data_IF_139893461186
#
_entry.id   IF_139893461186
#
_cell.length_a   1.000
_cell.length_b   1.000
_cell.length_c   1.000
_cell.angle_alpha   90.00
_cell.angle_beta   90.00
_cell.angle_gamma   90.00
#
_symmetry.space_group_name_H-M   'P 1'
#
loop_
_entity.id
_entity.type
_entity.pdbx_description
1 polymer ?
#
# COMPACT_ATOMS: atom_id res chain seq x y z
N UNK A 1 -6.56 9.90 -14.19
CA UNK A 1 -6.38 8.28 -14.04
C UNK A 1 -7.16 7.67 -13.39
N UNK A 2 -8.11 6.62 -13.89
CA UNK A 2 -8.85 5.96 -13.13
C UNK A 2 -8.11 5.32 -11.78
N UNK A 3 -6.97 4.59 -11.93
CA UNK A 3 -6.65 3.95 -10.41
C UNK A 3 -6.12 4.90 -9.67
N UNK A 4 -6.05 6.12 -9.59
CA UNK A 4 -6.01 7.62 -8.98
C UNK A 4 -7.25 7.75 -8.34
N UNK A 5 -8.36 7.59 -9.29
CA UNK A 5 -9.29 8.05 -8.48
C UNK A 5 -10.13 6.61 -7.38
N UNK A 6 -9.73 5.51 -7.93
CA UNK A 6 -10.33 4.12 -6.97
C UNK A 6 -9.51 4.21 -5.41
N UNK A 7 -8.21 4.49 -5.88
CA UNK A 7 -7.46 4.58 -4.64
C UNK A 7 -8.01 5.58 -3.50
N UNK A 8 -8.63 6.78 -4.84
CA UNK A 8 -9.48 8.05 -3.64
C UNK A 8 -10.56 7.92 -3.00
N UNK A 9 -11.78 6.43 -3.70
CA UNK A 9 -12.65 6.11 -3.13
C UNK A 9 -11.72 5.12 -2.27
N UNK A 10 -11.24 3.97 -2.45
CA UNK A 10 -10.69 3.46 -1.20
C UNK A 10 -10.31 4.35 -0.01
N UNK A 11 -9.36 5.17 0.04
CA UNK A 11 -9.44 6.09 1.02
C UNK A 11 -10.48 6.99 1.87
N UNK A 12 -11.68 7.33 0.87
CA UNK A 12 -12.67 8.05 1.76
C UNK A 12 -14.05 7.44 2.44
N UNK A 13 -13.77 5.79 2.31
CA UNK A 13 -14.10 4.76 3.37
C UNK A 13 -13.42 5.13 4.79
N UNK A 14 -12.32 5.46 5.18
CA UNK A 14 -11.72 5.67 5.93
C UNK A 14 -11.71 6.98 6.66
N UNK A 15 -11.74 7.75 5.34
CA UNK A 15 -11.58 9.35 5.71
C UNK A 15 -11.82 10.22 7.32
N UNK A 16 -13.20 9.59 7.38
CA UNK A 16 -13.71 10.26 8.68
C UNK A 16 -13.62 9.73 10.51
N UNK A 17 -12.52 8.74 10.32
CA UNK A 17 -12.30 7.22 11.16
C UNK A 17 -11.34 7.39 12.08
N UNK A 18 -11.12 7.30 13.03
CA UNK A 18 -10.27 6.81 14.06
C UNK A 18 -9.45 5.82 13.89
N UNK A 19 -8.10 5.95 14.09
CA UNK A 19 -7.21 4.36 13.82
C UNK A 19 -8.01 3.62 14.75
N UNK A 20 -8.72 3.56 15.83
CA UNK A 20 -9.47 2.45 16.51
C UNK A 20 -10.41 1.89 15.14
N UNK A 21 -11.38 3.12 15.20
CA UNK A 21 -11.94 2.74 14.63
C UNK A 21 -12.01 2.02 13.07
N UNK A 22 -10.73 2.61 11.79
CA UNK A 22 -10.47 2.01 10.91
C UNK A 22 -10.04 0.37 11.24
N UNK A 23 -10.00 -0.01 12.51
CA UNK A 23 -9.20 -1.88 12.73
C UNK A 23 -10.81 -2.79 12.75
N UNK A 24 -11.84 -2.11 12.73
CA UNK A 24 -13.27 -2.80 13.25
C UNK A 24 -14.61 -1.96 12.42
N UNK A 25 -13.90 -2.87 10.63
CA UNK A 25 -14.87 -2.30 9.92
C UNK A 25 -16.39 -2.93 10.47
N UNK A 26 -17.43 -2.49 10.40
CA UNK A 26 -18.85 -3.19 10.34
C UNK A 26 -18.92 -3.83 8.55
N UNK A 27 -19.78 -5.00 8.87
CA UNK A 27 -19.71 -6.02 7.43
C UNK A 27 -19.97 -5.30 6.31
N UNK A 28 -21.15 -4.23 6.21
CA UNK A 28 -21.20 -3.27 4.80
C UNK A 28 -19.92 -2.39 4.31
N UNK A 29 -19.11 -1.90 5.53
CA UNK A 29 -17.80 -1.38 5.26
C UNK A 29 -16.64 -2.01 4.82
N UNK A 30 -16.40 -2.97 5.57
CA UNK A 30 -15.48 -3.97 4.96
C UNK A 30 -15.97 -4.11 3.26
N UNK A 31 -17.31 -4.36 2.67
CA UNK A 31 -17.26 -5.45 1.76
C UNK A 31 -17.18 -3.81 0.50
N UNK A 32 -17.24 -2.59 1.12
CA UNK A 32 -17.08 -1.37 0.48
C UNK A 32 -15.28 -1.27 0.26
N UNK A 33 -14.70 -1.98 1.38
CA UNK A 33 -13.19 -1.46 1.06
C UNK A 33 -12.70 -2.63 0.31
N UNK A 34 -13.23 -3.99 0.30
CA UNK A 34 -12.53 -5.32 -0.39
C UNK A 34 -13.33 -4.87 -2.04
N UNK A 35 -14.21 -3.97 -2.32
CA UNK A 35 -14.76 -3.56 -3.44
C UNK A 35 -13.59 -2.65 -4.28
N UNK A 36 -13.55 -1.72 -3.22
CA UNK A 36 -12.16 -0.26 -4.07
C UNK A 36 -10.82 -1.28 -3.93
N UNK A 37 -10.58 -2.04 -3.17
CA UNK A 37 -9.26 -2.83 -3.21
C UNK A 37 -8.94 -3.59 -4.64
N UNK A 38 -10.24 -4.31 -4.61
CA UNK A 38 -10.36 -5.15 -6.09
C UNK A 38 -10.49 -3.89 -7.22
N UNK A 39 -10.80 -2.96 -7.29
CA UNK A 39 -10.86 -1.53 -8.26
C UNK A 39 -9.11 -1.24 -8.30
N UNK A 40 -8.60 -0.86 -7.38
CA UNK A 40 -7.25 -0.44 -7.48
C UNK A 40 -6.31 -1.77 -7.89
N UNK A 41 -6.77 -2.48 -7.59
CA UNK A 41 -5.79 -3.87 -7.98
C UNK A 41 -6.34 -4.13 -9.76
N UNK A 42 -7.54 -3.91 -10.09
CA UNK A 42 -7.82 -4.41 -11.90
C UNK A 42 -6.97 -3.16 -12.39
N UNK A 43 -7.16 -2.24 -12.09
CA UNK A 43 -6.34 -0.38 -12.61
C UNK A 43 -4.97 -1.04 -12.78
N UNK A 44 -4.36 -1.34 -11.64
CA UNK A 44 -3.00 -1.75 -11.23
C UNK A 44 -2.51 -2.91 -12.09
N UNK A 45 -3.19 -4.08 -12.27
CA UNK A 45 -2.54 -5.39 -13.21
C UNK A 45 -3.03 -4.84 -14.78
N UNK A 46 -3.73 -3.87 -14.93
CA UNK A 46 -4.01 -3.55 -16.22
C UNK A 46 -2.79 -2.14 -16.78
N UNK A 47 -2.86 -1.92 -15.90
CA UNK A 47 -1.06 -0.91 -16.11
C UNK A 47 -0.63 -1.66 -16.53
N UNK A 48 0.27 -2.06 -15.72
CA UNK A 48 1.36 -3.39 -15.82
C UNK A 48 1.19 -4.08 -17.18
N UNK A 49 0.11 -4.56 -17.10
CA UNK A 49 0.15 -5.00 -18.65
C UNK A 49 0.24 -4.84 -20.06
N UNK A 50 -0.41 -3.40 -19.71
CA UNK A 50 0.15 -1.93 -20.91
C UNK A 50 1.74 -1.91 -20.86
N UNK A 51 2.06 -1.74 -19.82
CA UNK A 51 3.48 -1.95 -19.98
C UNK A 51 4.77 -2.85 -19.82
N UNK A 52 4.46 -3.81 -19.56
CA UNK A 52 4.74 -5.36 -19.95
C UNK A 52 5.76 -5.28 -18.63
N UNK A 53 4.99 -4.93 -17.58
CA UNK A 53 5.65 -5.17 -16.53
C UNK A 53 5.26 -6.58 -15.49
N UNK A 54 6.11 -7.46 -15.45
CA UNK A 54 5.55 -8.64 -14.45
C UNK A 54 5.67 -7.95 -13.01
N UNK A 55 4.44 -8.03 -12.41
CA UNK A 55 4.43 -7.20 -11.08
C UNK A 55 5.00 -8.27 -10.12
N UNK A 56 5.13 -9.19 -10.03
CA UNK A 56 5.40 -10.49 -8.75
C UNK A 56 7.17 -10.17 -8.91
N UNK A 57 7.65 -10.14 -10.08
CA UNK A 57 9.02 -9.95 -10.29
C UNK A 57 9.38 -8.30 -9.67
N UNK A 58 8.51 -7.59 -9.89
CA UNK A 58 8.66 -6.02 -9.43
C UNK A 58 8.78 -5.78 -8.41
N UNK A 59 7.80 -6.58 -7.74
CA UNK A 59 7.73 -6.42 -6.49
C UNK A 59 9.00 -7.62 -5.63
N UNK A 60 9.32 -8.19 -6.00
CA UNK A 60 10.36 -9.53 -5.77
C UNK A 60 11.56 -8.12 -5.67
N UNK A 61 11.82 -7.66 -6.28
CA UNK A 61 13.24 -6.59 -6.73
C UNK A 61 12.88 -5.31 -5.38
N UNK A 62 11.57 -4.92 -5.51
CA UNK A 62 11.55 -3.80 -4.65
C UNK A 62 11.76 -4.58 -3.03
N UNK A 63 11.06 -5.88 -2.59
CA UNK A 63 11.43 -5.89 -1.48
C UNK A 63 13.23 -6.20 -1.28
N UNK A 64 13.68 -6.83 -1.71
CA UNK A 64 15.01 -7.17 -1.61
C UNK A 64 15.70 -5.51 -1.72
N UNK A 65 15.71 -4.43 -2.00
CA UNK A 65 15.95 -3.18 -2.24
C UNK A 65 15.38 -2.14 -0.78
N UNK A 66 14.28 -2.78 -0.54
CA UNK A 66 13.61 -2.67 0.70
C UNK A 66 14.39 -3.48 2.13
N UNK A 67 14.71 -4.61 2.09
CA UNK A 67 15.68 -5.00 2.89
C UNK A 67 16.70 -4.58 3.21
N UNK A 68 17.41 -4.15 2.39
CA UNK A 68 19.00 -3.26 2.05
C UNK A 68 18.61 -1.88 2.46
N UNK A 69 17.21 -1.00 2.28
CA UNK A 69 17.77 -0.38 3.29
C UNK A 69 16.91 0.30 4.35
N UNK A 70 16.38 -0.61 5.06
CA UNK A 70 15.47 -1.10 6.32
C UNK A 70 16.23 -2.47 6.84
N UNK A 71 17.47 -2.88 7.18
CA UNK A 71 17.94 -3.61 8.00
C UNK A 71 16.81 -3.83 9.04
N UNK A 72 16.94 -5.22 9.20
CA UNK A 72 16.08 -5.62 10.38
C UNK A 72 16.59 -5.17 11.85
N UNK A 73 17.74 -5.33 11.86
CA UNK A 73 18.62 -4.36 13.23
C UNK A 73 18.58 -3.43 13.42
N UNK A 74 18.43 -2.28 12.81
CA UNK A 74 18.07 -1.06 12.53
C UNK A 74 16.54 -0.51 12.59
N UNK A 75 15.68 -1.16 12.40
CA UNK A 75 14.47 -0.65 11.99
C UNK A 75 12.80 -1.61 12.39
N UNK A 76 13.49 -2.55 13.31
CA UNK A 76 12.38 -3.85 13.62
C UNK A 76 11.58 -3.09 14.71
N UNK A 77 10.40 -2.88 14.30
CA UNK A 77 9.39 -1.67 15.27
C UNK A 77 9.25 -0.19 15.44
N UNK A 78 10.01 0.34 13.94
CA UNK A 78 11.10 1.89 13.73
C UNK A 78 10.21 1.99 12.62
N UNK A 79 8.89 2.92 12.48
CA UNK A 79 8.53 3.67 11.51
C UNK A 79 9.49 5.07 10.95
N UNK A 80 10.75 5.00 11.85
CA UNK A 80 11.68 6.14 10.98
C UNK A 80 12.07 6.00 9.24
N UNK A 81 12.51 6.69 8.81
CA UNK A 81 13.10 6.60 7.39
C UNK A 81 14.49 7.23 7.35
N UNK A 82 14.95 6.56 6.41
CA UNK A 82 16.59 5.92 6.25
C UNK A 82 17.42 7.07 6.39
N UNK A 83 16.83 8.29 5.90
CA UNK A 83 17.63 9.62 6.24
C UNK A 83 17.64 10.13 7.12
N UNK A 84 17.18 9.44 8.43
CA UNK A 84 17.09 9.16 10.18
C UNK A 84 18.18 8.96 10.54
N UNK A 85 18.74 8.03 9.95
CA UNK A 85 19.71 6.92 10.52
C UNK A 85 21.16 8.00 10.81
N UNK A 86 21.07 8.44 11.66
CA UNK A 86 22.35 8.90 12.36
C UNK A 86 23.23 9.57 11.63
N UNK A 87 23.20 11.09 11.24
CA UNK A 87 24.64 11.44 11.39
C UNK A 87 25.28 11.43 12.67
N UNK A 88 26.36 10.55 12.24
CA UNK A 88 27.61 10.66 13.34
C UNK A 88 28.50 12.32 12.86
#
# INVERSE_FOLDING_TARGET
MALSGEAGELVSIFQWMTEEESKELNPIKLAEAADEIADVQLYLVALADKLDIDIGQAVERKMLKNAIKYPREAFYGSSRKYDESDET
#
